data_IF_720985890315
#
_entry.id   IF_720985890315
#
_cell.length_a   1.000
_cell.length_b   1.000
_cell.length_c   1.000
_cell.angle_alpha   90.00
_cell.angle_beta   90.00
_cell.angle_gamma   90.00
#
_symmetry.space_group_name_H-M   'P 1'
#
loop_
_entity.id
_entity.type
_entity.pdbx_description
1 polymer ?
#
# COMPACT_ATOMS: atom_id res chain seq x y z
N UNK A 1 -1.27 -13.31 -35.73
CA UNK A 1 -1.18 -12.71 -34.78
C UNK A 1 -2.08 -11.56 -34.81
N UNK A 2 -3.84 -12.09 -33.89
CA UNK A 2 -4.52 -10.44 -34.74
C UNK A 2 -4.38 -9.43 -33.40
N UNK A 3 -4.18 -8.51 -34.50
CA UNK A 3 -4.15 -6.77 -33.21
C UNK A 3 -5.28 -6.46 -33.21
N UNK A 4 -5.65 -6.68 -31.96
CA UNK A 4 -6.99 -6.46 -31.30
C UNK A 4 -7.05 -4.81 -31.16
N UNK A 5 -7.70 -4.25 -32.01
CA UNK A 5 -7.87 -2.67 -32.08
C UNK A 5 -8.52 -2.36 -30.22
N UNK A 6 -8.28 -1.16 -30.40
CA UNK A 6 -8.40 -0.31 -29.02
C UNK A 6 -10.19 -0.73 -28.68
N UNK A 7 -10.84 -0.68 -29.91
CA UNK A 7 -12.24 -1.17 -29.66
C UNK A 7 -12.59 -1.96 -29.43
N UNK A 8 -11.70 -3.07 -29.28
CA UNK A 8 -12.10 -4.62 -28.80
C UNK A 8 -12.04 -4.45 -27.31
N UNK A 9 -12.10 -3.29 -26.60
CA UNK A 9 -11.78 -3.11 -24.84
C UNK A 9 -12.84 -2.44 -24.68
N UNK A 10 -14.00 -1.81 -25.62
CA UNK A 10 -15.13 -1.28 -24.61
C UNK A 10 -15.41 -1.78 -23.56
N UNK A 11 -15.67 -1.09 -22.76
CA UNK A 11 -16.31 -1.55 -21.44
C UNK A 11 -18.05 -1.43 -21.56
N UNK A 12 -18.82 -2.30 -21.52
CA UNK A 12 -20.11 -1.78 -21.76
C UNK A 12 -20.59 -0.53 -21.33
N UNK A 13 -20.32 -0.58 -19.74
CA UNK A 13 -20.90 0.61 -19.01
C UNK A 13 -20.51 1.54 -19.37
N UNK A 14 -18.77 1.93 -19.47
CA UNK A 14 -18.65 3.12 -19.25
C UNK A 14 -18.02 3.37 -20.59
N UNK A 15 -17.45 2.65 -21.69
CA UNK A 15 -17.28 2.81 -22.94
C UNK A 15 -15.43 2.70 -23.27
N UNK A 16 -14.74 3.16 -24.42
CA UNK A 16 -13.65 3.71 -24.22
C UNK A 16 -12.67 3.42 -23.09
N UNK A 17 -11.48 2.98 -22.74
CA UNK A 17 -10.88 3.28 -21.54
C UNK A 17 -9.90 4.46 -22.03
N UNK A 18 -9.50 5.47 -21.34
CA UNK A 18 -8.98 6.64 -20.96
C UNK A 18 -8.00 7.16 -20.13
N UNK A 19 -7.40 7.99 -20.64
CA UNK A 19 -5.90 8.70 -20.09
C UNK A 19 -6.93 9.12 -18.94
N UNK A 20 -6.27 9.25 -17.54
CA UNK A 20 -7.52 10.84 -16.66
C UNK A 20 -7.10 12.37 -16.69
N UNK A 21 -7.90 13.11 -17.31
CA UNK A 21 -7.62 14.17 -17.21
C UNK A 21 -7.19 14.90 -16.21
N UNK A 22 -6.19 15.66 -15.89
CA UNK A 22 -5.50 16.82 -15.23
C UNK A 22 -5.65 17.78 -14.35
N UNK A 23 -7.01 18.52 -15.46
CA UNK A 23 -7.42 19.83 -15.07
C UNK A 23 -8.68 19.47 -13.74
N UNK A 24 -9.52 18.67 -14.01
CA UNK A 24 -10.41 18.18 -13.17
C UNK A 24 -10.49 17.26 -12.07
N UNK A 25 -10.86 17.42 -11.02
CA UNK A 25 -10.75 16.34 -9.81
C UNK A 25 -11.74 14.99 -10.74
N UNK A 26 -11.13 13.85 -10.53
CA UNK A 26 -11.77 12.28 -11.42
C UNK A 26 -13.27 12.04 -11.26
N UNK A 27 -13.93 11.39 -11.66
CA UNK A 27 -14.72 10.81 -11.07
C UNK A 27 -15.00 9.03 -11.04
N UNK A 28 -15.21 8.47 -10.76
CA UNK A 28 -15.47 7.35 -10.35
C UNK A 28 -15.51 6.45 -11.98
N UNK A 29 -15.83 7.20 -12.95
CA UNK A 29 -15.92 6.89 -14.20
C UNK A 29 -14.49 6.87 -15.02
N UNK A 30 -13.95 8.26 -14.71
CA UNK A 30 -12.89 8.60 -15.34
C UNK A 30 -11.76 7.62 -14.62
N UNK A 31 -11.56 7.22 -13.24
CA UNK A 31 -10.73 5.93 -12.70
C UNK A 31 -10.97 4.79 -13.40
N UNK A 32 -12.49 4.16 -13.33
CA UNK A 32 -12.35 2.58 -14.12
C UNK A 32 -11.92 3.23 -15.67
N UNK A 33 -11.90 3.72 -16.38
CA UNK A 33 -12.01 4.07 -17.92
C UNK A 33 -10.38 4.01 -17.87
N UNK A 34 -9.58 4.97 -16.87
CA UNK A 34 -8.16 4.52 -16.70
C UNK A 34 -7.65 3.45 -16.13
N UNK A 35 -7.98 2.96 -14.95
CA UNK A 35 -7.71 1.48 -14.49
C UNK A 35 -7.53 0.72 -15.59
N UNK A 36 -8.93 0.80 -16.48
CA UNK A 36 -9.19 -0.38 -17.92
C UNK A 36 -7.64 0.02 -18.78
N UNK A 37 -7.77 1.30 -19.34
CA UNK A 37 -6.18 1.57 -19.92
C UNK A 37 -5.13 1.45 -19.65
N UNK A 38 -4.83 1.72 -17.83
CA UNK A 38 -3.68 1.16 -17.44
C UNK A 38 -3.15 -0.60 -17.48
N UNK A 39 -4.52 -1.04 -17.18
CA UNK A 39 -4.66 -2.90 -17.14
C UNK A 39 -4.44 -3.06 -18.74
N UNK A 40 -4.90 -2.67 -19.89
CA UNK A 40 -4.37 -2.71 -21.21
C UNK A 40 -3.18 -2.87 -21.66
N UNK A 41 -2.33 -1.29 -21.11
CA UNK A 41 -0.88 -1.59 -21.07
C UNK A 41 -0.22 -2.48 -20.81
N UNK A 42 -0.50 -2.91 -19.10
CA UNK A 42 0.02 -4.26 -18.83
C UNK A 42 -0.02 -5.80 -19.31
N UNK A 43 -1.32 -5.88 -19.78
CA UNK A 43 -1.33 -7.03 -20.09
C UNK A 43 -0.52 -6.85 -21.82
N UNK A 44 -0.33 -6.12 -22.67
CA UNK A 44 0.35 -6.03 -23.90
C UNK A 44 2.28 -6.19 -23.58
N UNK A 45 2.35 -5.89 -22.35
CA UNK A 45 3.59 -5.91 -21.86
C UNK A 45 3.89 -7.14 -20.96
N UNK A 46 2.98 -8.86 -20.79
CA UNK A 46 3.09 -9.51 -21.14
C UNK A 46 2.99 -10.04 -19.60
N UNK A 47 2.62 -9.01 -18.47
CA UNK A 47 2.44 -9.59 -16.76
C UNK A 47 1.13 -10.33 -16.56
N UNK A 48 1.59 -10.70 -15.47
CA UNK A 48 0.55 -12.35 -15.27
C UNK A 48 -1.04 -11.76 -14.47
N UNK A 49 -1.83 -12.20 -15.13
CA UNK A 49 -3.68 -11.93 -14.97
C UNK A 49 -3.48 -11.58 -13.51
N UNK A 50 -3.23 -11.97 -12.17
CA UNK A 50 -3.77 -11.91 -11.04
C UNK A 50 -2.92 -10.89 -10.47
N UNK A 51 -1.20 -10.85 -11.00
CA UNK A 51 -0.88 -9.45 -10.86
C UNK A 51 -0.86 -7.85 -11.03
N UNK A 52 -1.63 -7.79 -12.50
CA UNK A 52 -2.48 -6.75 -12.66
C UNK A 52 -3.54 -5.90 -12.32
N UNK A 53 -3.89 -6.76 -11.33
CA UNK A 53 -5.15 -5.61 -10.63
C UNK A 53 -4.57 -4.89 -9.48
N UNK A 54 -3.61 -5.69 -9.18
CA UNK A 54 -3.23 -5.17 -8.04
C UNK A 54 -2.43 -3.83 -8.02
N UNK A 55 -1.47 -3.82 -9.34
CA UNK A 55 -0.51 -3.15 -9.67
C UNK A 55 -1.38 -2.29 -10.47
N UNK A 56 -2.38 -2.62 -11.35
CA UNK A 56 -2.99 -1.54 -12.13
C UNK A 56 -3.79 -0.67 -11.25
N UNK A 57 -3.92 -1.26 -9.40
CA UNK A 57 -4.63 -0.56 -8.98
C UNK A 57 -3.75 0.41 -8.33
N UNK A 58 -2.65 0.80 -8.21
CA UNK A 58 -1.04 1.28 -7.32
C UNK A 58 -0.94 2.42 -8.33
N UNK A 59 -0.97 1.90 -9.73
CA UNK A 59 -0.75 3.36 -10.83
C UNK A 59 -1.80 4.40 -10.88
N UNK A 60 -2.91 3.51 -10.59
CA UNK A 60 -3.98 4.48 -10.72
C UNK A 60 -4.38 4.88 -9.41
N UNK A 61 -4.07 4.74 -8.13
CA UNK A 61 -3.93 5.46 -7.00
C UNK A 61 -2.98 7.00 -7.21
N UNK A 62 -1.80 6.43 -7.29
CA UNK A 62 -0.46 7.28 -7.82
C UNK A 62 -1.18 8.47 -8.73
N UNK A 63 -1.31 7.96 -9.76
CA UNK A 63 -2.35 9.38 -10.75
C UNK A 63 -3.10 10.36 -10.18
N UNK A 64 -3.89 9.41 -9.57
CA UNK A 64 -5.30 9.95 -8.74
C UNK A 64 -5.17 11.10 -7.88
N UNK A 65 -3.71 10.29 -6.79
CA UNK A 65 -3.51 11.17 -5.47
C UNK A 65 -2.65 12.52 -6.57
N UNK A 66 -1.57 12.66 -7.55
CA UNK A 66 -0.98 13.59 -8.32
C UNK A 66 -2.40 14.60 -8.53
N UNK A 67 -3.41 14.62 -9.02
CA UNK A 67 -4.47 15.17 -9.26
C UNK A 67 -5.03 15.67 -8.06
N UNK A 68 -5.28 15.39 -7.61
CA UNK A 68 -5.79 15.63 -5.77
C UNK A 68 -4.39 16.46 -5.26
N UNK A 69 -3.50 16.33 -5.33
CA UNK A 69 -2.40 17.11 -4.60
C UNK A 69 -1.85 18.31 -5.90
N UNK A 70 -2.19 18.42 -6.92
CA UNK A 70 -2.33 19.74 -7.65
C UNK A 70 -3.38 20.43 -7.35
N UNK A 71 -4.37 20.41 -6.95
CA UNK A 71 -5.45 20.79 -6.07
C UNK A 71 -4.95 21.47 -4.94
N UNK A 72 -4.23 20.77 -4.59
CA UNK A 72 -3.85 21.68 -2.78
C UNK A 72 -4.90 21.43 -2.20
N UNK A 73 -5.41 20.13 -1.96
CA UNK A 73 -6.36 19.41 -1.19
C UNK A 73 -5.66 18.36 -0.22
N UNK A 74 -6.10 18.45 0.95
CA UNK A 74 -5.78 16.94 1.91
C UNK A 74 -6.32 15.86 1.09
N UNK A 75 -5.50 14.69 1.19
CA UNK A 75 -6.70 13.52 0.82
C UNK A 75 -6.20 12.33 2.32
N UNK A 76 -6.91 11.77 1.57
CA UNK A 76 -6.65 10.10 2.49
C UNK A 76 -5.48 9.11 2.01
N UNK A 77 -5.13 8.32 3.08
CA UNK A 77 -4.17 7.46 3.00
C UNK A 77 -3.81 6.98 1.34
N UNK A 78 -3.12 6.69 1.46
CA UNK A 78 -2.58 5.85 -0.31
C UNK A 78 -3.30 4.97 -0.26
N UNK A 79 -3.16 3.79 0.88
CA UNK A 79 -3.91 2.30 1.19
C UNK A 79 -5.55 2.53 1.27
N UNK A 80 -5.93 3.59 1.68
CA UNK A 80 -7.41 4.10 1.38
C UNK A 80 -7.87 3.86 0.14
N UNK A 81 -6.87 4.94 -0.57
CA UNK A 81 -7.18 5.16 -2.20
C UNK A 81 -7.38 3.82 -3.30
N UNK A 82 -6.12 3.20 -3.04
CA UNK A 82 -6.18 1.66 -3.44
C UNK A 82 -7.12 0.74 -3.10
N UNK A 83 -7.59 0.75 -1.94
CA UNK A 83 -8.83 0.05 -0.88
C UNK A 83 -10.26 0.34 -2.13
N UNK A 84 -10.47 1.65 -2.27
CA UNK A 84 -11.64 2.44 -2.80
C UNK A 84 -11.65 1.72 -4.37
N UNK A 85 -10.43 1.88 -5.14
CA UNK A 85 -10.39 1.67 -6.74
C UNK A 85 -11.00 0.16 -6.28
N UNK A 86 -10.28 -0.56 -5.62
CA UNK A 86 -10.53 -2.18 -5.65
C UNK A 86 -11.77 -2.29 -5.16
N UNK A 87 -12.71 -1.77 -4.37
CA UNK A 87 -13.69 -2.12 -3.96
C UNK A 87 -14.21 -1.85 -4.70
N UNK A 88 -14.58 -0.59 -5.93
CA UNK A 88 -15.34 -0.28 -6.98
C UNK A 88 -15.67 -0.96 -7.64
N UNK A 89 -13.68 -1.63 -8.10
CA UNK A 89 -13.88 -2.73 -9.61
C UNK A 89 -14.25 -3.77 -9.52
N UNK A 90 -14.57 -4.04 -7.50
CA UNK A 90 -15.51 -5.35 -7.67
C UNK A 90 -16.43 -5.35 -7.63
N UNK A 91 -17.05 -3.77 -7.06
CA UNK A 91 -18.95 -4.00 -7.75
C UNK A 91 -19.23 -3.93 -8.82
N UNK A 92 -18.14 -3.07 -9.77
CA UNK A 92 -17.99 -3.19 -11.47
C UNK A 92 -18.20 -4.72 -11.92
N UNK A 93 -17.35 -5.45 -11.60
CA UNK A 93 -17.05 -6.61 -12.08
C UNK A 93 -18.10 -7.73 -11.65
N UNK A 94 -18.79 -7.79 -10.60
CA UNK A 94 -19.97 -8.27 -10.19
C UNK A 94 -21.09 -7.89 -10.42
N UNK A 95 -21.45 -6.56 -10.94
CA UNK A 95 -22.26 -6.53 -11.77
C UNK A 95 -22.58 -6.73 -13.43
N UNK A 96 -20.95 -6.82 -13.95
CA UNK A 96 -21.23 -7.19 -15.12
C UNK A 96 -21.05 -8.76 -15.69
N UNK A 97 -20.87 -9.73 -14.21
CA UNK A 97 -20.92 -11.24 -14.26
C UNK A 97 -22.01 -11.63 -15.05
N UNK A 98 -23.05 -11.36 -14.63
CA UNK A 98 -24.79 -11.72 -15.72
C UNK A 98 -25.35 -11.00 -16.80
N UNK A 99 -24.00 -10.33 -17.28
CA UNK A 99 -24.51 -8.80 -18.01
C UNK A 99 -25.13 -9.90 -19.61
N UNK A 100 -24.04 -10.35 -20.43
CA UNK A 100 -24.33 -11.07 -21.12
C UNK A 100 -25.86 -11.80 -21.40
N UNK A 101 -25.99 -12.41 -19.87
CA UNK A 101 -27.21 -13.04 -20.04
C UNK A 101 -28.31 -12.14 -19.74
N UNK A 102 -28.73 -11.06 -18.42
CA UNK A 102 -29.40 -10.48 -18.07
C UNK A 102 -29.68 -9.01 -18.93
N UNK A 103 -28.95 -8.70 -20.03
CA UNK A 103 -28.74 -7.28 -20.39
C UNK A 103 -29.97 -6.47 -21.03
N UNK A 104 -31.15 -7.66 -21.23
CA UNK A 104 -32.46 -7.10 -21.55
C UNK A 104 -33.07 -6.84 -20.93
N UNK A 105 -33.04 -7.44 -19.89
CA UNK A 105 -33.83 -7.90 -18.20
C UNK A 105 -33.82 -6.16 -18.06
N UNK A 106 -35.25 -5.88 -17.99
CA UNK A 106 -35.50 -4.56 -17.45
C UNK A 106 -35.08 -3.99 -16.39
N UNK A 107 -35.46 -4.85 -15.16
CA UNK A 107 -34.58 -4.52 -13.61
C UNK A 107 -33.43 -4.48 -13.57
N UNK A 108 -32.23 -5.72 -14.46
CA UNK A 108 -31.23 -5.34 -14.87
C UNK A 108 -30.56 -4.44 -15.51
N UNK A 109 -31.36 -4.19 -16.55
CA UNK A 109 -30.97 -2.55 -17.32
C UNK A 109 -31.33 -1.03 -15.80
N UNK A 110 -32.04 -1.52 -15.18
CA UNK A 110 -32.12 -0.12 -14.16
C UNK A 110 -31.02 -0.13 -13.68
N UNK A 111 -30.72 -1.46 -12.99
CA UNK A 111 -29.47 -1.66 -11.77
C UNK A 111 -28.47 -1.04 -13.05
N UNK A 112 -28.26 -1.10 -14.33
CA UNK A 112 -27.04 -0.77 -14.91
C UNK A 112 -27.12 0.90 -15.18
N UNK A 113 -28.15 1.05 -15.43
CA UNK A 113 -28.59 2.80 -15.89
C UNK A 113 -28.16 3.63 -14.01
N UNK A 114 -28.57 3.21 -13.16
CA UNK A 114 -28.60 3.60 -11.46
C UNK A 114 -26.71 4.07 -11.25
N UNK A 115 -26.20 2.49 -11.49
CA UNK A 115 -24.68 2.00 -11.52
C UNK A 115 -24.16 3.33 -12.34
N UNK A 116 -24.64 3.39 -13.81
CA UNK A 116 -23.85 4.65 -14.61
C UNK A 116 -23.96 5.98 -14.14
N UNK A 117 -25.22 6.21 -13.39
CA UNK A 117 -25.74 7.65 -13.16
C UNK A 117 -24.55 7.63 -12.11
N UNK A 118 -24.00 7.05 -10.84
CA UNK A 118 -23.51 7.15 -9.83
C UNK A 118 -21.71 6.88 -10.12
N UNK A 119 -21.78 6.25 -11.25
CA UNK A 119 -20.23 6.57 -11.97
C UNK A 119 -19.87 7.97 -11.93
N UNK A 120 -20.70 8.99 -12.50
CA UNK A 120 -20.42 10.47 -12.24
C UNK A 120 -20.16 11.34 -11.38
N UNK A 121 -20.77 10.74 -10.34
CA UNK A 121 -20.19 11.25 -8.91
C UNK A 121 -18.67 11.53 -8.55
N UNK A 122 -18.28 12.72 -7.91
CA UNK A 122 -16.82 13.06 -7.52
C UNK A 122 -15.91 11.70 -6.71
N UNK A 123 -15.11 11.07 -7.39
CA UNK A 123 -14.52 10.17 -6.84
C UNK A 123 -13.48 10.69 -5.63
N UNK A 124 -14.18 11.26 -4.42
CA UNK A 124 -14.01 11.92 -3.49
C UNK A 124 -13.05 11.21 -2.43
N UNK A 125 -11.62 11.38 -2.51
CA UNK A 125 -10.71 11.37 -1.46
C UNK A 125 -10.22 12.26 -1.01
N UNK A 126 -10.31 13.57 -0.62
CA UNK A 126 -10.25 14.91 0.77
C UNK A 126 -10.33 14.06 1.93
N UNK A 127 -9.49 14.31 3.04
CA UNK A 127 -9.47 13.91 4.13
C UNK A 127 -10.58 14.43 4.89
N UNK A 128 -10.99 15.89 4.62
CA UNK A 128 -12.16 16.24 5.09
C UNK A 128 -13.36 15.84 4.37
N UNK A 129 -14.61 15.75 4.90
CA UNK A 129 -15.89 15.21 4.34
C UNK A 129 -17.00 16.43 5.00
N UNK A 130 -16.57 17.68 5.42
CA UNK A 130 -17.45 18.63 5.78
C UNK A 130 -18.22 18.69 4.58
N UNK A 131 -19.80 19.26 4.75
CA UNK A 131 -20.01 19.92 3.78
C UNK A 131 -20.37 21.28 4.41
N UNK A 132 -19.86 22.19 5.46
CA UNK A 132 -20.04 23.34 5.81
C UNK A 132 -18.47 23.24 6.50
N UNK A 133 -17.32 24.40 5.64
CA UNK A 133 -16.18 23.88 5.89
C UNK A 133 -15.81 25.40 7.22
N UNK A 134 -16.86 26.20 7.61
CA UNK A 134 -16.50 27.41 8.50
C UNK A 134 -17.02 26.55 10.10
N UNK A 135 -17.91 25.65 10.04
CA UNK A 135 -18.07 24.48 11.23
C UNK A 135 -16.89 23.34 11.24
N UNK A 136 -15.94 23.36 10.52
CA UNK A 136 -15.63 22.55 10.25
C UNK A 136 -14.30 22.19 11.41
N UNK A 137 -14.83 20.78 12.24
CA UNK A 137 -13.55 20.15 13.42
C UNK A 137 -12.52 19.44 12.95
N UNK A 138 -12.56 19.31 11.36
CA UNK A 138 -11.57 18.00 11.45
C UNK A 138 -9.95 18.52 12.21
N UNK A 139 -9.22 17.75 12.24
CA UNK A 139 -7.64 18.21 12.42
C UNK A 139 -7.02 19.00 11.11
N UNK A 140 -6.06 19.75 11.85
CA UNK A 140 -5.52 21.17 11.27
C UNK A 140 -5.26 20.29 9.47
N UNK A 141 -4.61 18.68 9.54
CA UNK A 141 -3.67 18.62 8.78
C UNK A 141 -5.04 17.90 7.24
N UNK A 142 -6.32 17.81 8.21
CA UNK A 142 -6.85 16.89 7.15
C UNK A 142 -7.80 18.38 6.96
N UNK A 143 -7.80 19.86 7.38
CA UNK A 143 -9.05 20.79 7.12
C UNK A 143 -8.53 21.15 5.29
N UNK A 144 -9.67 20.91 4.72
CA UNK A 144 -9.48 22.10 3.31
C UNK A 144 -8.97 23.55 3.44
N UNK A 145 -7.96 23.89 3.04
CA UNK A 145 -7.04 25.67 3.13
C UNK A 145 -8.32 26.70 2.44
N UNK A 146 -8.91 27.81 3.02
CA UNK A 146 -9.75 28.46 2.46
C UNK A 146 -9.90 28.52 1.25
N UNK A 147 -8.42 28.91 0.92
CA UNK A 147 -8.66 28.87 -0.67
C UNK A 147 -9.02 27.98 -1.94
N UNK A 148 -9.03 27.19 -1.77
CA UNK A 148 -9.87 25.62 -2.40
C UNK A 148 -10.59 25.14 -2.02
N UNK A 149 -11.62 25.70 -0.62
CA UNK A 149 -12.89 25.27 -0.19
C UNK A 149 -13.77 25.37 -1.50
N UNK A 150 -13.86 26.61 -2.18
CA UNK A 150 -15.07 26.89 -3.09
C UNK A 150 -15.00 26.31 -4.15
N UNK A 151 -13.72 25.91 -4.79
CA UNK A 151 -13.09 24.85 -5.51
C UNK A 151 -13.81 23.35 -5.15
N UNK A 152 -13.20 22.98 -3.87
CA UNK A 152 -13.75 21.16 -3.72
C UNK A 152 -15.29 21.34 -3.65
N UNK A 153 -16.16 22.41 -2.88
CA UNK A 153 -17.70 22.77 -3.38
C UNK A 153 -18.23 22.28 -4.37
N UNK A 154 -17.75 23.64 -5.25
CA UNK A 154 -18.10 22.73 -6.59
C UNK A 154 -17.94 21.81 -7.59
N UNK A 155 -16.99 21.29 -7.04
CA UNK A 155 -16.42 19.55 -7.26
C UNK A 155 -17.33 18.71 -7.05
N UNK A 156 -17.68 18.73 -5.45
CA UNK A 156 -19.03 18.02 -5.21
C UNK A 156 -20.51 17.96 -5.58
N UNK A 157 -20.49 18.88 -6.18
CA UNK A 157 -21.83 19.75 -7.28
C UNK A 157 -21.98 19.34 -8.21
N UNK A 158 -21.84 20.81 -9.09
CA UNK A 158 -21.76 21.28 -10.11
C UNK A 158 -20.78 21.06 -11.29
N UNK A 159 -19.54 20.59 -10.51
CA UNK A 159 -18.32 20.72 -11.37
C UNK A 159 -18.21 21.11 -12.24
N UNK A 160 -17.76 22.78 -12.81
CA UNK A 160 -17.25 23.21 -13.36
C UNK A 160 -16.28 24.38 -13.24
N UNK A 161 -16.06 24.17 -12.32
CA UNK A 161 -14.03 24.70 -11.84
C UNK A 161 -13.17 23.79 -12.32
N UNK A 162 -11.82 24.11 -12.63
CA UNK A 162 -11.34 23.09 -13.23
C UNK A 162 -9.69 24.02 -12.75
N UNK A 163 -8.59 23.16 -12.40
CA UNK A 163 -7.68 23.36 -11.76
C UNK A 163 -7.04 24.04 -12.43
N UNK A 164 -6.46 25.65 -12.24
CA UNK A 164 -5.46 26.17 -12.83
C UNK A 164 -4.28 25.94 -13.15
N UNK A 165 -3.64 26.10 -14.12
CA UNK A 165 -2.28 25.74 -13.79
C UNK A 165 -1.49 26.22 -13.01
N UNK A 166 -0.57 25.24 -12.30
CA UNK A 166 0.41 24.93 -10.34
C UNK A 166 0.98 26.17 -10.57
N UNK A 167 0.95 27.20 -10.14
CA UNK A 167 1.81 28.24 -9.84
C UNK A 167 2.73 27.60 -8.90
N UNK A 168 4.27 27.19 -9.60
CA UNK A 168 5.24 26.43 -8.80
C UNK A 168 5.76 27.45 -7.62
N UNK A 169 5.77 28.32 -7.05
CA UNK A 169 5.84 28.92 -6.19
C UNK A 169 5.09 28.66 -4.97
N UNK A 170 3.57 28.69 -5.81
CA UNK A 170 3.03 28.40 -4.02
C UNK A 170 3.30 26.47 -3.61
N UNK A 171 3.23 25.70 -4.88
CA UNK A 171 3.76 24.48 -4.01
C UNK A 171 4.90 24.45 -3.01
N UNK A 172 5.73 25.12 -3.67
CA UNK A 172 7.44 25.03 -3.09
C UNK A 172 7.07 25.40 -1.11
N UNK A 173 6.17 26.87 -1.26
CA UNK A 173 5.90 27.44 -0.06
C UNK A 173 5.06 26.06 0.43
N UNK A 174 3.82 25.47 0.27
CA UNK A 174 3.21 24.23 0.58
C UNK A 174 3.80 23.33 1.07
N UNK A 175 5.19 22.90 0.30
CA UNK A 175 6.30 21.54 0.33
C UNK A 175 6.89 22.36 2.18
N UNK A 176 7.63 23.17 1.71
CA UNK A 176 8.56 23.89 2.68
C UNK A 176 7.69 24.16 3.93
N UNK A 177 5.85 23.90 4.16
CA UNK A 177 5.15 24.35 5.50
C UNK A 177 5.13 23.09 6.14
N UNK A 178 5.09 21.60 5.08
CA UNK A 178 4.94 20.18 5.49
C UNK A 178 5.67 20.16 5.82
N UNK A 179 7.30 20.08 5.44
CA UNK A 179 9.03 19.78 5.91
C UNK A 179 8.90 20.39 7.47
N UNK A 180 8.34 21.75 7.32
CA UNK A 180 8.63 22.23 8.83
C UNK A 180 7.42 22.16 9.90
N UNK A 181 6.61 21.11 9.15
CA UNK A 181 5.52 20.87 10.23
C UNK A 181 5.74 19.16 10.40
N UNK A 182 6.79 18.82 9.80
CA UNK A 182 7.65 17.44 9.95
C UNK A 182 8.49 17.41 10.94
N UNK A 183 9.42 18.61 11.02
CA UNK A 183 10.64 18.59 12.15
C UNK A 183 9.77 19.45 13.56
N UNK A 184 8.96 20.07 13.17
CA UNK A 184 8.26 20.58 14.59
C UNK A 184 7.95 19.51 15.51
N UNK A 185 7.30 18.65 14.84
CA UNK A 185 6.59 17.34 15.16
C UNK A 185 8.20 16.38 16.28
N UNK A 186 9.55 16.33 15.49
CA UNK A 186 10.90 15.77 15.91
C UNK A 186 11.31 16.01 16.99
N UNK A 187 11.34 17.51 17.31
CA UNK A 187 11.68 17.97 18.34
C UNK A 187 10.81 18.16 19.59
N UNK A 188 9.92 17.89 19.37
CA UNK A 188 8.69 17.67 20.84
C UNK A 188 9.01 16.55 21.39
N UNK A 189 9.44 15.67 21.22
CA UNK A 189 9.62 14.33 21.55
C UNK A 189 11.32 14.13 22.37
N UNK A 190 11.99 15.16 22.07
CA UNK A 190 13.41 15.34 22.69
C UNK A 190 13.58 16.50 23.90
N UNK A 191 12.17 16.88 23.98
CA UNK A 191 12.48 18.03 25.34
C UNK A 191 12.06 17.42 26.94
N UNK A 192 11.37 15.97 26.96
CA UNK A 192 10.79 15.13 27.98
C UNK A 192 11.99 14.56 28.56
N UNK A 193 13.10 14.55 28.21
CA UNK A 193 14.94 14.12 28.99
C UNK A 193 15.37 14.75 29.68
N UNK A 194 14.96 15.02 30.76
CA UNK A 194 15.86 16.04 31.55
C UNK A 194 17.01 15.16 32.36
N UNK A 195 18.25 15.32 32.31
CA UNK A 195 18.76 15.30 33.95
C UNK A 195 19.77 16.33 34.19
N UNK A 196 19.36 16.53 35.35
CA UNK A 196 20.34 18.00 35.77
C UNK A 196 22.11 17.78 35.82
N UNK A 197 22.59 18.33 35.16
CA UNK A 197 23.91 18.86 36.03
C UNK A 197 24.92 19.95 35.64
N UNK A 198 25.37 20.96 36.11
CA UNK A 198 26.60 21.49 35.94
C UNK A 198 27.33 22.52 34.90
N UNK A 199 27.12 23.78 35.16
CA UNK A 199 28.18 24.85 34.42
C UNK A 199 29.80 23.56 33.86
N UNK A 200 30.12 24.93 32.22
CA UNK A 200 31.38 24.94 32.24
C UNK A 200 31.26 25.70 31.09
N UNK A 201 31.45 27.19 30.79
CA UNK A 201 31.92 28.22 29.56
C UNK A 201 32.82 27.78 28.77
N UNK A 202 32.18 27.87 27.71
CA UNK A 202 33.66 28.21 26.75
C UNK A 202 32.94 28.58 25.38
N UNK A 203 33.24 29.74 24.71
CA UNK A 203 32.81 30.47 23.63
C UNK A 203 33.93 30.04 22.04
N UNK A 204 33.40 30.27 21.11
CA UNK A 204 34.02 30.93 19.99
C UNK A 204 33.29 30.05 18.48
N UNK A 205 33.39 30.42 17.77
CA UNK A 205 32.56 30.82 16.13
C UNK A 205 31.99 29.26 15.43
N UNK A 206 31.98 30.25 14.79
CA UNK A 206 30.98 29.29 13.61
C UNK A 206 31.44 29.07 12.31
N UNK A 207 31.12 27.81 11.88
CA UNK A 207 30.69 27.64 10.05
C UNK A 207 29.55 27.12 9.94
N UNK A 208 28.49 27.50 9.15
CA UNK A 208 28.01 27.43 8.41
C UNK A 208 27.98 26.17 7.29
N UNK A 209 27.13 24.88 7.42
CA UNK A 209 26.90 23.81 6.25
C UNK A 209 26.05 22.88 6.37
N UNK A 210 25.10 23.10 4.90
CA UNK A 210 24.18 22.51 4.81
C UNK A 210 23.83 20.99 5.12
N UNK A 211 22.78 20.76 5.80
CA UNK A 211 22.50 19.18 6.04
C UNK A 211 21.22 18.76 5.47
N UNK A 212 21.17 18.11 4.51
CA UNK A 212 20.19 17.39 3.95
C UNK A 212 19.49 16.03 5.00
N UNK A 213 18.42 15.30 5.04
CA UNK A 213 17.84 14.35 6.16
C UNK A 213 17.45 13.53 5.36
N UNK A 214 18.58 12.45 5.80
CA UNK A 214 18.19 10.76 5.20
C UNK A 214 17.53 10.19 6.27
N UNK A 215 16.03 9.89 5.84
CA UNK A 215 15.28 9.14 6.82
C UNK A 215 15.58 7.62 6.47
N UNK A 216 16.02 7.27 8.01
CA UNK A 216 16.00 6.17 9.22
C UNK A 216 14.38 5.98 9.50
N UNK A 217 13.53 5.14 9.33
CA UNK A 217 12.26 5.21 9.94
C UNK A 217 13.02 3.61 10.58
N UNK A 218 13.26 3.31 11.87
CA UNK A 218 12.70 2.29 12.58
C UNK A 218 11.77 2.17 13.18
N UNK A 219 11.12 1.51 13.32
CA UNK A 219 9.30 1.02 13.63
C UNK A 219 10.07 -0.58 14.80
N UNK A 220 9.72 0.40 15.60
CA UNK A 220 10.06 -0.56 17.06
C UNK A 220 8.52 -1.11 17.22
N UNK A 221 8.50 -2.01 17.29
CA UNK A 221 7.16 -2.84 17.64
C UNK A 221 7.18 -3.81 18.99
N UNK A 222 6.68 -3.46 19.94
CA UNK A 222 6.80 -4.26 21.05
C UNK A 222 6.01 -5.51 20.91
N UNK A 223 6.90 -6.72 21.44
CA UNK A 223 6.51 -8.22 21.79
C UNK A 223 6.09 -7.86 22.94
N UNK A 224 4.97 -7.96 23.04
CA UNK A 224 3.96 -8.62 24.13
C UNK A 224 4.24 -10.09 24.45
N UNK A 225 4.43 -10.63 25.63
CA UNK A 225 4.78 -11.76 26.39
C UNK A 225 3.78 -12.10 26.29
N UNK A 226 3.75 -13.90 26.10
CA UNK A 226 2.92 -14.38 26.74
C UNK A 226 2.67 -15.20 28.02
N UNK A 227 1.59 -14.54 28.83
CA UNK A 227 1.68 -15.05 30.16
C UNK A 227 1.17 -16.76 30.24
N UNK A 228 2.46 -17.10 31.05
CA UNK A 228 1.64 -18.99 31.32
C UNK A 228 0.36 -18.65 32.29
N UNK A 229 -0.65 -19.27 31.77
CA UNK A 229 -1.74 -19.82 33.03
C UNK A 229 -1.86 -21.45 32.66
N UNK A 230 -1.92 -22.15 33.79
CA UNK A 230 -1.82 -23.24 34.48
C UNK A 230 -3.23 -23.91 33.68
N UNK A 231 -3.02 -25.36 33.32
CA UNK A 231 -4.05 -26.32 33.03
C UNK A 231 -4.88 -27.02 34.44
N UNK A 232 -6.40 -27.08 33.95
CA UNK A 232 -7.25 -27.92 35.74
C UNK A 232 -7.84 -28.13 34.75
N UNK A 233 -7.48 -29.62 35.05
CA UNK A 233 -8.53 -31.24 34.59
C UNK A 233 -10.01 -30.81 35.06
N UNK A 234 -10.52 -31.43 34.29
CA UNK A 234 -11.57 -32.77 34.97
C UNK A 234 -12.14 -33.64 33.89
N UNK A 235 -12.20 -34.41 34.58
CA UNK A 235 -11.98 -36.29 33.85
C UNK A 235 -13.86 -36.98 33.24
N UNK A 236 -13.51 -37.56 32.52
CA UNK A 236 -14.39 -38.72 32.09
C UNK A 236 -15.37 -38.66 31.14
N UNK A 237 -15.31 -39.47 29.82
CA UNK A 237 -14.93 -40.73 29.63
C UNK A 237 -14.89 -41.35 28.45
N UNK A 238 -14.24 -42.49 27.99
CA UNK A 238 -14.41 -43.19 26.67
C UNK A 238 -14.37 -42.93 25.16
N UNK A 239 -13.47 -42.60 24.77
CA UNK A 239 -12.96 -43.49 23.33
C UNK A 239 -11.60 -43.12 22.90
N UNK A 240 -10.55 -44.48 22.70
CA UNK A 240 -9.13 -44.10 22.23
C UNK A 240 -9.13 -44.33 20.91
N UNK A 241 -9.00 -42.63 20.78
CA UNK A 241 -7.67 -42.89 19.13
C UNK A 241 -6.87 -41.99 19.47
N UNK A 242 -5.53 -42.53 19.44
CA UNK A 242 -4.28 -42.47 20.27
C UNK A 242 -3.78 -41.09 18.81
N UNK A 243 -4.07 -39.86 18.89
CA UNK A 243 -3.73 -38.80 17.83
C UNK A 243 -2.40 -39.25 18.19
N UNK A 244 -1.59 -39.33 17.21
CA UNK A 244 -0.07 -39.56 17.05
C UNK A 244 0.33 -38.03 17.22
N UNK A 245 1.59 -37.90 17.60
CA UNK A 245 1.79 -36.12 17.78
C UNK A 245 2.05 -35.66 16.52
N UNK A 246 1.82 -34.52 15.81
CA UNK A 246 2.08 -33.72 14.65
C UNK A 246 3.69 -33.60 14.55
N UNK A 247 4.49 -34.57 13.91
CA UNK A 247 5.75 -34.07 14.11
C UNK A 247 6.07 -32.93 12.91
N UNK A 248 6.46 -31.82 13.56
CA UNK A 248 6.64 -30.83 13.36
C UNK A 248 8.46 -30.64 12.14
N UNK A 249 7.90 -29.95 11.14
CA UNK A 249 9.57 -29.91 10.46
C UNK A 249 10.34 -28.81 11.36
N UNK A 250 11.20 -29.09 12.41
CA UNK A 250 12.41 -28.07 13.14
C UNK A 250 13.65 -27.37 12.09
N UNK A 251 13.68 -28.32 11.36
CA UNK A 251 14.96 -27.92 10.13
C UNK A 251 14.77 -26.34 10.25
N UNK A 252 16.45 -25.65 10.44
CA UNK A 252 16.26 -24.66 10.15
C UNK A 252 17.23 -24.33 8.93
N UNK A 253 16.52 -23.38 8.13
CA UNK A 253 16.68 -22.52 7.00
C UNK A 253 17.40 -21.14 6.41
N UNK A 254 18.88 -21.13 7.74
CA UNK A 254 19.19 -19.79 7.60
C UNK A 254 19.68 -19.57 5.90
N UNK A 255 20.43 -20.60 5.71
CA UNK A 255 21.24 -20.32 4.42
C UNK A 255 20.28 -20.43 2.71
N UNK A 256 19.58 -21.08 3.33
CA UNK A 256 18.38 -20.99 1.78
C UNK A 256 18.00 -19.77 2.07
N UNK A 257 17.74 -18.90 3.06
CA UNK A 257 17.34 -17.86 3.68
C UNK A 257 18.83 -16.80 2.57
N UNK A 258 19.03 -16.62 2.89
CA UNK A 258 20.65 -16.01 2.83
C UNK A 258 20.48 -16.23 1.21
N UNK A 259 20.70 -17.11 0.61
CA UNK A 259 20.95 -17.33 -0.61
C UNK A 259 19.56 -16.36 -1.74
N UNK A 260 18.55 -16.44 -1.15
CA UNK A 260 17.63 -16.76 -1.56
C UNK A 260 17.04 -15.10 -1.49
N UNK A 261 17.86 -14.49 -0.87
CA UNK A 261 17.76 -12.62 0.13
C UNK A 261 18.72 -12.32 -1.47
N UNK A 262 19.93 -12.93 -1.32
CA UNK A 262 21.22 -12.92 -2.14
C UNK A 262 20.59 -12.73 -3.87
N UNK A 263 20.35 -13.58 -4.03
CA UNK A 263 19.58 -13.80 -5.92
C UNK A 263 17.90 -13.06 -6.11
N UNK A 264 17.52 -12.21 -4.98
CA UNK A 264 16.81 -11.35 -4.79
C UNK A 264 14.86 -12.64 -5.41
N UNK A 265 15.28 -13.53 -4.94
CA UNK A 265 14.44 -14.72 -5.73
C UNK A 265 13.26 -14.26 -4.09
N UNK A 266 11.84 -14.26 -5.14
CA UNK A 266 10.45 -14.69 -3.98
C UNK A 266 10.21 -16.04 -3.24
N UNK A 267 9.23 -15.66 -1.69
CA UNK A 267 9.21 -16.89 -1.11
C UNK A 267 8.92 -18.31 -1.82
N UNK A 268 7.94 -17.69 -2.43
CA UNK A 268 6.98 -18.85 -3.81
C UNK A 268 7.91 -19.75 -3.86
N UNK A 269 8.88 -18.83 -5.06
CA UNK A 269 9.78 -19.67 -5.57
C UNK A 269 10.53 -20.25 -5.00
N UNK A 270 11.49 -19.52 -4.29
CA UNK A 270 12.39 -20.42 -3.29
C UNK A 270 11.57 -21.65 -2.67
N UNK A 271 10.76 -21.54 -2.13
CA UNK A 271 9.61 -22.86 -1.94
C UNK A 271 9.57 -23.89 -2.82
N UNK A 272 9.09 -23.84 -3.62
CA UNK A 272 9.12 -24.53 -4.83
C UNK A 272 10.63 -25.00 -5.57
N UNK A 273 11.27 -24.60 -5.83
CA UNK A 273 12.67 -24.90 -5.89
C UNK A 273 13.10 -25.43 -5.31
N UNK A 274 13.30 -25.44 -3.22
CA UNK A 274 13.67 -26.17 -2.20
C UNK A 274 13.22 -27.58 -2.27
N UNK A 275 11.33 -27.45 -2.46
CA UNK A 275 11.45 -28.72 -2.26
C UNK A 275 11.18 -29.52 -3.49
N UNK A 276 11.47 -28.80 -4.55
CA UNK A 276 12.08 -30.09 -5.85
C UNK A 276 13.25 -30.33 -5.83
N UNK A 277 14.46 -29.45 -5.09
CA UNK A 277 15.48 -30.16 -5.08
C UNK A 277 15.20 -31.51 -3.97
N UNK A 278 14.68 -30.79 -2.63
CA UNK A 278 14.30 -32.46 -1.98
C UNK A 278 13.72 -33.22 -2.37
N UNK A 279 12.72 -33.38 -3.16
CA UNK A 279 12.12 -34.50 -3.76
C UNK A 279 13.15 -35.33 -4.96
N UNK A 280 14.35 -34.48 -5.46
CA UNK A 280 15.25 -34.93 -6.28
C UNK A 280 16.23 -36.02 -5.61
N UNK A 281 16.60 -35.49 -4.15
CA UNK A 281 17.39 -36.04 -2.84
C UNK A 281 16.60 -37.38 -2.45
N UNK A 282 15.71 -37.08 -2.64
CA UNK A 282 14.75 -38.33 -1.86
C UNK A 282 14.42 -38.44 -0.56
N UNK A 283 14.34 -36.89 -0.26
CA UNK A 283 14.08 -36.38 1.32
C UNK A 283 12.69 -36.00 1.67
N UNK A 284 12.03 -36.00 0.40
CA UNK A 284 10.33 -36.04 0.16
C UNK A 284 9.93 -36.87 -0.98
N UNK A 285 8.84 -37.28 -0.33
CA UNK A 285 7.78 -38.25 -1.17
C UNK A 285 7.20 -37.83 -1.32
N UNK A 286 5.89 -38.85 -2.31
CA UNK A 286 4.71 -38.41 -2.14
C UNK A 286 3.70 -38.95 -1.12
N UNK A 287 4.31 -39.78 -0.41
CA UNK A 287 4.01 -40.41 0.73
C UNK A 287 4.35 -39.24 2.09
N UNK A 288 5.41 -39.03 2.39
CA UNK A 288 5.79 -38.45 3.18
C UNK A 288 6.30 -36.79 2.95
N UNK A 289 5.38 -36.29 3.96
CA UNK A 289 5.20 -34.20 3.13
C UNK A 289 6.05 -33.58 4.92
N UNK A 290 6.39 -34.33 5.53
CA UNK A 290 7.00 -34.25 6.69
C UNK A 290 8.17 -32.92 6.61
N UNK A 291 9.11 -33.51 5.54
CA UNK A 291 10.01 -32.37 4.98
C UNK A 291 9.84 -30.92 4.46
N UNK A 292 8.19 -31.60 3.54
CA UNK A 292 8.12 -30.12 2.55
C UNK A 292 8.57 -28.95 3.07
N UNK A 293 9.19 -28.01 2.41
CA UNK A 293 9.54 -26.85 2.64
C UNK A 293 8.52 -25.67 1.98
N UNK A 294 7.76 -25.42 3.02
CA UNK A 294 6.24 -24.04 2.22
C UNK A 294 6.91 -22.72 2.89
N UNK A 295 6.36 -22.25 1.56
CA UNK A 295 6.62 -20.20 1.84
C UNK A 295 6.61 -19.95 3.06
N UNK A 296 5.82 -19.74 3.97
CA UNK A 296 5.70 -19.53 4.81
C UNK A 296 6.79 -20.14 6.21
N UNK A 297 7.55 -21.20 5.80
CA UNK A 297 8.71 -21.59 6.78
C UNK A 297 10.04 -20.21 6.07
N UNK A 298 10.31 -20.74 4.59
CA UNK A 298 11.11 -19.54 3.90
C UNK A 298 10.68 -18.25 4.94
N UNK A 299 9.63 -17.58 4.47
CA UNK A 299 9.27 -16.28 5.14
C UNK A 299 10.43 -16.11 6.28
N UNK A 300 9.68 -17.06 7.45
CA UNK A 300 10.20 -17.24 9.04
C UNK A 300 11.36 -17.45 8.63
N UNK A 301 12.55 -18.05 7.86
CA UNK A 301 13.88 -18.14 7.90
C UNK A 301 14.19 -16.62 7.53
N UNK A 302 13.56 -15.91 6.39
CA UNK A 302 14.80 -14.98 5.57
C UNK A 302 14.27 -13.50 7.34
N UNK A 303 12.73 -13.86 7.93
CA UNK A 303 13.16 -13.03 9.29
C UNK A 303 13.58 -13.14 9.73
N UNK A 304 13.49 -14.46 10.67
CA UNK A 304 14.81 -14.46 11.54
C UNK A 304 16.36 -14.45 10.82
N UNK A 305 16.94 -14.19 9.90
CA UNK A 305 18.17 -13.52 9.13
C UNK A 305 18.18 -12.20 9.49
N UNK A 306 16.88 -11.25 9.00
CA UNK A 306 17.35 -10.39 8.91
C UNK A 306 17.27 -9.29 10.05
N UNK A 307 17.14 -10.41 11.65
CA UNK A 307 16.74 -9.81 13.20
C UNK A 307 18.37 -10.14 13.46
N UNK A 308 18.98 -11.24 12.88
CA UNK A 308 20.21 -11.20 13.31
C UNK A 308 21.32 -10.59 12.78
N UNK A 309 21.05 -10.30 11.52
CA UNK A 309 22.03 -9.49 10.94
C UNK A 309 21.75 -7.54 11.65
N UNK A 310 20.37 -7.14 11.53
CA UNK A 310 20.15 -6.42 12.81
C UNK A 310 20.91 -6.01 13.79
N UNK A 311 21.44 -7.08 14.85
CA UNK A 311 21.40 -7.26 16.26
C UNK A 311 22.77 -7.30 15.89
N UNK A 312 23.80 -8.17 14.72
CA UNK A 312 25.09 -7.93 14.69
C UNK A 312 25.68 -6.25 13.82
N UNK A 313 24.60 -5.54 13.13
CA UNK A 313 24.96 -4.09 13.07
C UNK A 313 25.17 -3.17 13.99
N UNK A 314 24.63 -3.37 14.60
CA UNK A 314 24.18 -2.53 16.32
C UNK A 314 25.55 -2.49 17.18
N UNK A 315 26.39 -3.41 16.99
CA UNK A 315 27.68 -3.69 18.15
C UNK A 315 28.88 -3.08 16.97
N UNK A 316 28.24 -2.68 15.86
CA UNK A 316 29.30 -2.22 15.08
C UNK A 316 29.40 -0.35 14.72
N UNK A 317 30.58 0.43 15.19
CA UNK A 317 29.93 1.62 15.21
C UNK A 317 30.34 1.78 13.63
N UNK A 318 29.66 2.01 13.21
CA UNK A 318 29.88 2.43 10.99
C UNK A 318 30.28 3.89 11.08
N UNK A 319 31.96 3.41 11.09
CA UNK A 319 32.02 5.47 10.71
C UNK A 319 32.12 5.73 9.59
N UNK A 320 31.87 5.27 8.59
CA UNK A 320 31.65 5.84 7.32
C UNK A 320 31.08 4.83 5.67
N UNK A 321 30.29 5.01 5.17
CA UNK A 321 29.60 4.48 4.13
C UNK A 321 30.70 4.88 2.71
N UNK A 322 31.58 4.47 2.35
CA UNK A 322 32.69 4.59 1.11
C UNK A 322 32.41 4.16 -0.16
N UNK A 323 31.89 4.62 -0.72
CA UNK A 323 31.39 4.43 -2.40
C UNK A 323 32.67 3.91 -3.76
N UNK A 324 33.50 3.40 -3.53
CA UNK A 324 33.90 3.49 -5.10
C UNK A 324 33.40 3.43 -6.06
N UNK A 325 33.67 4.86 -6.84
CA UNK A 325 32.85 4.76 -8.22
C UNK A 325 33.14 3.75 -9.47
#
# INVERSE_FOLDING_TARGET
>A
MSKNTRSAIECPLFGVPRELPCSILPTFCDVIKYFLWVRYNLENNGTNRNLLVSEASEIVAQKVEGIWKSASIPIVSHQRIVSLIKEYQKKRKDLLKPYLKRKDVASYKSKLDVFKKDSLRLFDIAACKCENFNSCSCLKQNKVPIKERPFLQDQRSCRQMMIASVDFEAVRQQQKREMRSKCDKRNNIIDDAKPSTSSYNRQVDGMELEVEPVFNNIDEYEVSQPEEKKEQSAVISDEQTILQPTKRNTRNLSELAKTLDRYAVSDRAGAAIASAVLQDYGIVNNEDTQNIIDRHKVRRARQQNRVDLQRFSKSTILLGLYFDG
#
